data_IF_658409615800
#
_entry.id   IF_658409615800
#
_cell.length_a   1.000
_cell.length_b   1.000
_cell.length_c   1.000
_cell.angle_alpha   90.00
_cell.angle_beta   90.00
_cell.angle_gamma   90.00
#
_symmetry.space_group_name_H-M   'P 1'
#
loop_
_entity.id
_entity.type
_entity.pdbx_description
1 polymer ?
#
# COMPACT_ATOMS: atom_id res chain seq x y z
N UNK A 1 20.04 24.57 4.82
CA UNK A 1 19.51 24.71 3.25
C UNK A 1 18.61 25.85 4.32
N UNK A 2 17.77 26.50 3.24
CA UNK A 2 17.04 27.79 3.97
C UNK A 2 15.52 26.75 3.94
N UNK A 3 14.66 27.70 5.27
CA UNK A 3 13.25 26.63 5.25
C UNK A 3 12.28 26.86 4.26
N UNK A 4 12.50 27.79 3.61
CA UNK A 4 11.45 28.22 2.22
C UNK A 4 12.15 26.72 0.78
N UNK A 5 13.65 26.53 0.70
CA UNK A 5 13.73 25.70 -0.24
C UNK A 5 13.34 24.32 0.42
N UNK A 6 13.43 23.94 1.44
CA UNK A 6 12.82 23.04 1.94
C UNK A 6 11.49 22.54 1.75
N UNK A 7 10.52 23.89 1.96
CA UNK A 7 9.19 23.47 1.74
C UNK A 7 8.68 23.29 0.34
N UNK A 8 9.70 23.99 -0.58
CA UNK A 8 9.59 24.38 -1.92
C UNK A 8 9.61 22.56 -2.58
N UNK A 9 10.92 22.06 -1.72
CA UNK A 9 11.06 20.58 -2.06
C UNK A 9 9.91 19.57 -1.81
N UNK A 10 9.84 19.68 -0.62
CA UNK A 10 8.55 19.13 0.11
C UNK A 10 7.36 19.09 -1.23
N UNK A 11 6.80 20.54 -1.36
CA UNK A 11 5.48 20.73 -2.34
C UNK A 11 5.98 19.58 -3.40
N UNK A 12 6.93 19.99 -3.90
CA UNK A 12 7.46 19.85 -5.10
C UNK A 12 6.92 18.13 -5.55
N UNK A 13 7.71 17.13 -4.48
CA UNK A 13 7.37 15.91 -4.25
C UNK A 13 6.17 15.27 -3.88
N UNK A 14 5.34 16.06 -3.33
CA UNK A 14 3.94 16.01 -3.16
C UNK A 14 3.45 16.00 -4.75
N UNK A 15 3.46 16.83 -5.56
CA UNK A 15 3.09 17.22 -6.68
C UNK A 15 3.14 16.45 -8.01
N UNK A 16 4.69 15.58 -7.32
CA UNK A 16 5.30 14.24 -8.55
C UNK A 16 4.58 13.21 -7.86
N UNK A 17 4.29 12.47 -6.93
CA UNK A 17 3.65 11.63 -6.07
C UNK A 17 2.17 12.11 -6.33
N UNK A 18 1.42 12.98 -6.36
CA UNK A 18 0.12 13.32 -7.00
C UNK A 18 -0.19 12.73 -8.42
N UNK A 19 0.45 13.45 -8.91
CA UNK A 19 0.93 13.30 -10.85
C UNK A 19 0.86 12.04 -11.24
N UNK A 20 1.81 10.92 -10.49
CA UNK A 20 2.31 9.65 -10.60
C UNK A 20 0.84 8.79 -10.25
N UNK A 21 -0.35 9.25 -9.53
CA UNK A 21 -1.30 8.21 -8.72
C UNK A 21 -2.77 9.06 -10.08
N UNK A 22 -2.44 9.91 -10.49
CA UNK A 22 -3.55 10.82 -11.35
C UNK A 22 -3.77 9.49 -12.47
N UNK A 23 -2.88 8.65 -13.30
CA UNK A 23 -3.21 7.65 -14.15
C UNK A 23 -3.70 6.20 -13.57
N UNK A 24 -3.43 6.15 -12.20
CA UNK A 24 -3.83 5.04 -11.61
C UNK A 24 -5.32 5.52 -11.15
N UNK A 25 -6.11 6.43 -10.64
CA UNK A 25 -7.39 7.07 -10.92
C UNK A 25 -8.29 6.72 -11.91
N UNK A 26 -7.76 7.06 -13.13
CA UNK A 26 -8.36 6.83 -14.36
C UNK A 26 -8.86 5.24 -14.66
N UNK A 27 -8.06 4.34 -13.93
CA UNK A 27 -9.05 2.85 -13.85
C UNK A 27 -10.50 2.85 -13.04
N UNK A 28 -11.49 2.50 -13.82
CA UNK A 28 -12.22 2.44 -13.13
C UNK A 28 -12.93 1.08 -12.44
N UNK A 29 -11.73 0.05 -12.28
CA UNK A 29 -11.62 -0.85 -11.22
C UNK A 29 -11.03 -0.38 -9.78
N UNK A 30 -10.09 0.52 -10.07
CA UNK A 30 -9.37 1.10 -9.49
C UNK A 30 -10.49 2.42 -8.27
N UNK A 31 -10.91 2.87 -9.06
CA UNK A 31 -11.68 3.69 -8.48
C UNK A 31 -12.90 3.38 -7.48
N UNK A 32 -14.06 2.37 -8.35
CA UNK A 32 -14.67 1.06 -7.45
C UNK A 32 -14.17 0.69 -6.01
N UNK A 33 -12.30 -0.07 -6.22
CA UNK A 33 -11.95 -0.55 -5.03
C UNK A 33 -11.71 0.70 -3.92
N UNK A 34 -11.34 1.73 -4.18
CA UNK A 34 -11.01 3.13 -3.31
C UNK A 34 -12.11 3.29 -2.61
N UNK A 35 -13.04 3.43 -3.59
CA UNK A 35 -14.80 4.22 -3.15
C UNK A 35 -15.24 3.12 -2.24
N UNK A 36 -15.33 1.65 -2.52
CA UNK A 36 -16.03 0.46 -1.45
C UNK A 36 -15.08 0.70 -0.37
N UNK A 37 -13.35 0.86 -0.33
CA UNK A 37 -12.56 0.55 0.89
C UNK A 37 -12.70 1.99 1.66
N UNK A 38 -13.21 3.52 1.39
CA UNK A 38 -13.29 3.93 2.08
C UNK A 38 -14.51 4.31 2.82
N UNK A 39 -15.93 3.03 1.90
CA UNK A 39 -17.03 3.68 2.84
C UNK A 39 -16.77 2.20 3.61
N UNK A 40 -16.23 1.02 3.49
CA UNK A 40 -15.71 -0.14 4.48
C UNK A 40 -15.68 0.93 6.07
N UNK A 41 -14.61 1.78 5.74
CA UNK A 41 -13.61 2.11 6.62
C UNK A 41 -14.81 3.53 7.30
N UNK A 42 -15.42 3.99 6.67
CA UNK A 42 -16.63 4.31 7.48
C UNK A 42 -17.64 3.99 8.73
N UNK A 43 -17.82 2.84 7.58
CA UNK A 43 -18.75 2.20 8.20
C UNK A 43 -18.14 1.70 9.50
N UNK A 44 -16.48 1.39 9.61
CA UNK A 44 -16.12 0.61 10.61
C UNK A 44 -16.22 1.36 11.84
N UNK A 45 -15.64 2.43 11.66
CA UNK A 45 -14.98 3.21 12.31
C UNK A 45 -16.85 3.79 13.41
N UNK A 46 -17.86 3.79 12.71
CA UNK A 46 -18.86 4.23 12.84
C UNK A 46 -19.72 2.88 14.04
N UNK A 47 -18.96 1.99 13.93
CA UNK A 47 -19.20 0.71 14.71
C UNK A 47 -18.00 0.20 15.45
N UNK A 48 -17.10 0.89 15.59
CA UNK A 48 -15.96 0.65 16.52
C UNK A 48 -14.96 -0.60 16.26
N UNK A 49 -15.63 -1.05 14.73
CA UNK A 49 -14.88 -2.36 14.34
C UNK A 49 -13.71 -2.04 14.11
N UNK A 50 -12.60 -2.97 14.28
CA UNK A 50 -11.51 -3.30 13.84
C UNK A 50 -11.08 -4.03 12.53
N UNK A 51 -10.10 -3.92 11.60
CA UNK A 51 -9.88 -5.03 10.90
C UNK A 51 -9.74 -6.31 11.02
N UNK A 52 -9.28 -6.49 12.04
CA UNK A 52 -8.90 -7.92 13.16
C UNK A 52 -10.37 -8.11 13.63
N UNK A 53 -11.05 -7.27 13.56
CA UNK A 53 -13.06 -7.44 14.14
C UNK A 53 -13.53 -8.07 13.00
N UNK A 54 -13.43 -7.42 11.99
CA UNK A 54 -14.25 -7.79 10.57
C UNK A 54 -13.86 -9.22 9.69
N UNK A 55 -11.90 -9.19 9.72
CA UNK A 55 -11.59 -10.48 9.47
C UNK A 55 -11.99 -11.48 10.43
N UNK A 56 -12.39 -11.68 11.98
CA UNK A 56 -12.50 -12.81 12.63
C UNK A 56 -14.56 -13.15 12.62
N UNK A 57 -15.08 -12.49 11.47
CA UNK A 57 -16.07 -12.33 11.43
C UNK A 57 -16.26 -12.77 10.29
N UNK A 58 -15.70 -12.48 9.13
CA UNK A 58 -15.88 -13.46 7.67
C UNK A 58 -14.66 -14.70 7.86
N UNK A 59 -13.90 -14.78 8.72
CA UNK A 59 -12.62 -15.63 8.45
C UNK A 59 -11.96 -15.78 9.85
N UNK A 60 -12.53 -16.73 10.20
CA UNK A 60 -12.23 -17.02 12.11
C UNK A 60 -10.40 -17.56 12.27
N UNK A 61 -10.11 -18.42 11.43
CA UNK A 61 -8.02 -19.18 10.96
C UNK A 61 -7.91 -18.50 11.06
N UNK A 62 -8.04 -17.19 9.60
CA UNK A 62 -7.49 -16.50 9.13
C UNK A 62 -7.09 -15.81 10.25
N UNK A 63 -8.35 -14.75 10.95
CA UNK A 63 -8.07 -14.05 12.34
C UNK A 63 -6.68 -14.50 13.31
N UNK A 64 -7.22 -16.07 13.84
CA UNK A 64 -5.96 -16.40 14.43
C UNK A 64 -4.64 -16.78 14.30
N UNK A 65 -4.44 -16.95 12.67
CA UNK A 65 -2.97 -16.62 11.81
C UNK A 65 -1.86 -15.18 12.41
N UNK A 66 -3.49 -14.44 12.41
CA UNK A 66 -2.88 -13.32 12.35
C UNK A 66 -2.20 -12.21 13.57
N UNK A 67 -2.51 -12.98 14.49
CA UNK A 67 -2.37 -12.63 15.47
C UNK A 67 -1.29 -13.24 16.09
N UNK A 68 -0.87 -15.10 16.08
CA UNK A 68 -0.30 -15.58 16.08
C UNK A 68 1.24 -15.37 15.23
N UNK A 69 1.51 -13.95 14.52
CA UNK A 69 2.46 -13.48 13.23
C UNK A 69 3.41 -12.52 14.11
N UNK A 70 4.81 -12.88 14.27
CA UNK A 70 5.52 -12.15 14.78
C UNK A 70 5.65 -10.66 14.27
N UNK A 71 5.21 -9.67 14.81
CA UNK A 71 5.25 -8.36 14.35
C UNK A 71 6.88 -8.05 14.52
N UNK A 72 7.31 -7.97 13.09
CA UNK A 72 8.75 -8.54 12.98
C UNK A 72 9.40 -8.88 10.92
N UNK A 73 8.65 -8.45 10.34
CA UNK A 73 9.70 -7.81 8.90
C UNK A 73 8.97 -7.10 7.94
N UNK A 74 9.22 -6.11 7.99
CA UNK A 74 9.85 -5.03 7.10
C UNK A 74 10.21 -6.14 6.14
N UNK A 75 10.06 -6.74 5.00
CA UNK A 75 11.01 -7.86 4.14
C UNK A 75 10.58 -5.97 3.43
N UNK A 76 11.48 -5.04 3.09
CA UNK A 76 12.18 -4.22 2.05
C UNK A 76 12.54 -5.18 0.71
N UNK A 77 11.49 -4.68 0.11
CA UNK A 77 11.83 -5.47 -1.20
C UNK A 77 13.16 -5.18 -1.83
N UNK A 78 14.55 -5.51 -1.26
CA UNK A 78 15.82 -5.94 -2.08
C UNK A 78 16.23 -6.97 -3.08
N UNK A 79 15.79 -7.27 -3.94
CA UNK A 79 16.00 -8.39 -4.92
C UNK A 79 16.12 -7.60 -6.35
N UNK A 80 17.34 -6.85 -6.17
CA UNK A 80 17.73 -6.34 -7.93
C UNK A 80 17.90 -8.01 -8.64
N UNK A 81 17.42 -8.07 -9.32
CA UNK A 81 17.58 -8.65 -10.55
C UNK A 81 18.23 -8.48 -11.43
N UNK A 82 19.90 -8.55 -11.43
CA UNK A 82 21.29 -8.74 -12.36
C UNK A 82 20.70 -9.58 -13.47
N UNK A 83 20.94 -9.45 -14.81
CA UNK A 83 20.60 -9.71 -16.20
C UNK A 83 21.78 -10.97 -16.29
N UNK A 84 20.81 -11.99 -16.50
CA UNK A 84 21.23 -13.58 -16.79
C UNK A 84 21.99 -12.97 -18.46
N UNK A 85 23.14 -13.46 -18.25
CA UNK A 85 24.19 -13.47 -19.54
C UNK A 85 23.88 -14.80 -20.24
N UNK A 86 23.70 -14.58 -21.95
CA UNK A 86 24.19 -15.49 -22.43
C UNK A 86 25.20 -16.93 -22.21
N UNK A 87 24.91 -17.89 -22.65
CA UNK A 87 26.15 -19.12 -22.67
C UNK A 87 26.69 -19.12 -24.40
N UNK A 88 28.01 -19.35 -24.57
CA UNK A 88 28.78 -19.43 -25.72
C UNK A 88 28.43 -20.57 -26.12
N UNK A 89 28.01 -20.43 -27.56
CA UNK A 89 28.38 -21.22 -28.98
C UNK A 89 29.81 -21.63 -28.84
N UNK A 90 29.90 -23.48 -29.15
CA UNK A 90 30.85 -24.27 -29.42
C UNK A 90 30.69 -24.19 -30.91
#
# INVERSE_FOLDING_TARGET
>A
MNRVQELLFITNRITKEYESLIPLLRDPDVVKAVSFLTELDSLAESYEFTALDIIRLIDPSRAESMLNEPKGLDKTLKKTRSPRQKPPTR
#
